data_IF_618026516839
#
_entry.id   IF_618026516839
#
_cell.length_a   1.000
_cell.length_b   1.000
_cell.length_c   1.000
_cell.angle_alpha   90.00
_cell.angle_beta   90.00
_cell.angle_gamma   90.00
#
_symmetry.space_group_name_H-M   'P 1'
#
loop_
_entity.id
_entity.type
_entity.pdbx_description
1 polymer ?
#
# COMPACT_ATOMS: atom_id res chain seq x y z
N UNK A 1 -7.64 -8.86 -10.88
CA UNK A 1 -6.18 -8.29 -10.29
C UNK A 1 -5.22 -8.11 -11.38
N UNK A 2 -4.56 -7.22 -11.36
CA UNK A 2 -4.04 -6.90 -13.16
C UNK A 2 -2.18 -6.59 -13.04
N UNK A 3 -2.42 -5.40 -11.54
CA UNK A 3 -1.59 -5.02 -10.90
C UNK A 3 -1.17 -5.78 -9.27
N UNK A 4 0.11 -6.04 -8.68
CA UNK A 4 0.52 -6.07 -7.45
C UNK A 4 1.63 -4.86 -6.99
N UNK A 5 0.97 -4.27 -5.86
CA UNK A 5 2.19 -3.70 -4.98
C UNK A 5 2.44 -4.71 -3.90
N UNK A 6 3.60 -5.13 -3.91
CA UNK A 6 4.47 -6.01 -3.12
C UNK A 6 5.67 -5.50 -2.01
N UNK A 7 4.71 -5.05 -0.88
CA UNK A 7 5.45 -3.95 0.10
C UNK A 7 6.30 -4.82 0.89
N UNK A 8 6.75 -6.05 0.42
CA UNK A 8 7.36 -7.27 1.42
C UNK A 8 8.65 -7.73 0.34
N UNK A 9 9.05 -6.90 -0.36
CA UNK A 9 10.69 -7.27 -1.59
C UNK A 9 11.24 -7.45 -0.60
N UNK A 10 11.76 -7.36 0.73
CA UNK A 10 12.35 -8.01 1.46
C UNK A 10 12.37 -9.63 1.64
N UNK A 11 11.58 -10.09 1.65
CA UNK A 11 11.30 -11.65 2.14
C UNK A 11 10.35 -11.93 1.02
N UNK A 12 9.68 -11.84 0.45
CA UNK A 12 8.89 -12.23 -0.72
C UNK A 12 9.34 -11.67 -2.11
N UNK A 13 9.35 -12.77 -2.76
CA UNK A 13 9.75 -12.34 -4.34
C UNK A 13 8.31 -12.29 -5.14
N UNK A 14 8.55 -11.68 -6.29
CA UNK A 14 7.32 -11.59 -6.86
C UNK A 14 6.99 -12.85 -7.79
N UNK A 15 5.82 -13.80 -7.27
CA UNK A 15 5.51 -15.28 -7.50
C UNK A 15 5.19 -15.58 -8.99
N UNK A 16 4.67 -14.37 -9.34
CA UNK A 16 3.51 -14.12 -10.54
C UNK A 16 3.88 -13.65 -11.53
N UNK A 17 5.51 -13.33 -12.08
CA UNK A 17 5.50 -11.94 -12.65
C UNK A 17 5.53 -12.19 -14.29
N UNK A 18 4.91 -13.34 -14.69
CA UNK A 18 4.24 -13.58 -15.86
C UNK A 18 2.85 -13.17 -16.30
N UNK A 19 2.07 -13.35 -14.89
CA UNK A 19 0.87 -12.81 -15.21
C UNK A 19 0.43 -11.63 -14.42
N UNK A 20 1.01 -11.16 -13.75
CA UNK A 20 0.53 -9.38 -13.08
C UNK A 20 1.96 -8.48 -13.09
N UNK A 21 1.60 -7.07 -13.55
CA UNK A 21 2.42 -6.25 -13.47
C UNK A 21 3.05 -5.64 -11.87
N UNK A 22 4.09 -6.08 -11.50
CA UNK A 22 4.38 -5.73 -10.02
C UNK A 22 4.90 -4.53 -9.91
N UNK A 23 4.99 -3.82 -8.62
CA UNK A 23 5.65 -2.56 -7.91
C UNK A 23 6.02 -3.41 -6.87
N UNK A 24 7.43 -3.09 -6.68
CA UNK A 24 7.98 -4.09 -5.66
C UNK A 24 8.86 -3.04 -4.67
N UNK A 25 8.35 -3.00 -3.61
CA UNK A 25 8.66 -2.11 -2.47
C UNK A 25 9.70 -2.91 -1.37
N UNK A 26 11.48 -2.66 -1.00
CA UNK A 26 12.21 -2.93 -0.27
C UNK A 26 12.13 -1.88 1.40
N UNK A 27 11.11 -2.51 1.82
CA UNK A 27 10.63 -1.01 2.93
C UNK A 27 10.58 -2.42 4.27
N UNK A 28 11.38 -2.34 4.99
CA UNK A 28 11.05 -2.83 6.36
C UNK A 28 9.90 -2.54 7.34
N UNK A 29 9.04 -3.55 8.31
CA UNK A 29 7.78 -3.19 8.80
C UNK A 29 8.60 -2.45 10.35
N UNK A 30 8.76 -1.33 10.43
CA UNK A 30 9.82 -0.97 11.88
C UNK A 30 9.33 0.57 11.54
N UNK A 31 8.85 1.24 12.96
CA UNK A 31 8.69 2.76 13.26
C UNK A 31 10.20 3.80 12.91
N UNK A 32 10.95 3.11 12.41
CA UNK A 32 11.99 4.38 11.93
C UNK A 32 12.10 3.79 10.26
N UNK A 33 11.55 2.87 9.82
CA UNK A 33 11.20 3.04 8.28
C UNK A 33 10.36 4.29 7.69
N UNK A 34 10.84 4.80 6.30
CA UNK A 34 9.78 5.75 5.70
C UNK A 34 8.98 5.01 4.60
N UNK A 35 8.26 5.44 4.33
CA UNK A 35 7.48 4.93 3.19
C UNK A 35 7.23 6.41 2.15
N UNK A 36 7.04 7.45 3.19
CA UNK A 36 7.57 8.89 2.37
C UNK A 36 8.18 8.91 0.66
N UNK A 37 9.21 8.59 0.96
CA UNK A 37 9.85 8.46 -0.55
C UNK A 37 9.41 7.25 -1.98
N UNK A 38 8.04 6.63 -1.29
CA UNK A 38 7.70 5.38 -2.07
C UNK A 38 6.11 6.21 -2.70
N UNK A 39 5.30 6.57 -1.92
CA UNK A 39 3.81 7.38 -1.97
C UNK A 39 3.48 7.83 -3.04
N UNK A 40 4.21 8.63 -3.85
CA UNK A 40 4.20 9.03 -5.11
C UNK A 40 4.44 8.56 -6.31
N UNK A 41 4.97 7.32 -6.24
CA UNK A 41 5.51 6.23 -7.10
C UNK A 41 4.62 5.26 -7.04
N UNK A 42 3.99 5.01 -5.73
CA UNK A 42 2.86 3.47 -5.76
C UNK A 42 1.48 4.16 -5.89
N UNK A 43 1.13 5.61 -5.83
CA UNK A 43 0.08 6.07 -6.32
C UNK A 43 -0.51 6.20 -7.26
N UNK A 44 0.81 6.67 -8.47
CA UNK A 44 0.71 6.62 -9.71
C UNK A 44 0.83 5.48 -10.30
N UNK A 45 1.13 4.40 -9.93
CA UNK A 45 1.50 3.17 -10.59
C UNK A 45 -0.15 2.34 -10.21
N UNK A 46 -1.27 2.75 -9.16
CA UNK A 46 -2.11 2.16 -8.76
C UNK A 46 -3.37 3.53 -9.44
N UNK A 47 -3.42 4.63 -9.43
CA UNK A 47 -4.06 5.70 -10.56
C UNK A 47 -3.73 4.95 -12.21
N UNK A 48 -2.66 4.98 -13.15
CA UNK A 48 -2.51 4.34 -14.14
C UNK A 48 -3.18 3.08 -14.58
N UNK A 49 -2.85 2.11 -13.49
CA UNK A 49 -4.04 0.58 -13.58
C UNK A 49 -5.43 0.69 -13.61
N UNK A 50 -6.09 2.18 -12.59
CA UNK A 50 -7.47 1.96 -12.65
C UNK A 50 -7.89 3.02 -13.22
N UNK A 51 -7.08 4.12 -14.08
CA UNK A 51 -7.54 4.14 -15.27
C UNK A 51 -7.80 4.16 -16.47
N UNK A 52 -6.60 2.80 -16.66
CA UNK A 52 -6.93 1.50 -17.73
C UNK A 52 -7.95 0.43 -16.99
N UNK A 53 -8.54 0.69 -16.29
CA UNK A 53 -9.36 -0.30 -16.22
C UNK A 53 -9.34 -1.56 -15.44
N UNK A 54 -8.25 -1.41 -14.88
CA UNK A 54 -7.21 -2.71 -14.35
C UNK A 54 -7.74 -3.23 -12.69
N UNK A 55 -7.21 -3.96 -12.00
CA UNK A 55 -6.98 -3.95 -10.49
C UNK A 55 -5.93 -4.25 -9.53
N UNK A 56 -5.31 -3.42 -8.56
CA UNK A 56 -4.59 -3.88 -7.97
C UNK A 56 -4.48 -4.08 -6.49
N UNK A 57 -3.90 -5.26 -6.51
CA UNK A 57 -3.46 -6.22 -5.25
C UNK A 57 -2.44 -5.51 -4.73
N UNK A 58 -2.59 -5.01 -3.35
CA UNK A 58 -1.38 -4.53 -2.36
C UNK A 58 -1.30 -5.35 -1.40
N UNK A 59 0.16 -5.85 -0.83
CA UNK A 59 0.42 -6.74 -0.21
C UNK A 59 1.68 -6.53 0.58
N UNK A 60 1.44 -7.07 2.11
CA UNK A 60 2.66 -7.34 2.36
C UNK A 60 2.80 -8.51 3.50
N UNK A 61 3.35 -8.92 4.55
CA UNK A 61 3.83 -10.50 4.53
C UNK A 61 2.47 -10.74 5.70
N UNK A 62 1.98 -9.79 6.22
CA UNK A 62 0.63 -9.96 7.21
C UNK A 62 -0.61 -9.05 6.82
N UNK A 63 -0.48 -8.60 5.88
CA UNK A 63 -1.37 -7.38 5.58
C UNK A 63 -2.06 -6.45 6.80
N UNK A 64 -1.17 -6.16 7.79
CA UNK A 64 -1.63 -5.22 8.92
C UNK A 64 -0.73 -4.15 8.77
N UNK A 65 0.37 -3.53 8.49
CA UNK A 65 0.20 -2.32 8.29
C UNK A 65 1.33 -1.98 7.29
N UNK A 66 2.88 -2.08 6.95
CA UNK A 66 3.48 -1.94 5.77
C UNK A 66 1.88 -1.51 4.14
N UNK A 67 1.30 -2.53 3.83
CA UNK A 67 -0.18 -2.93 2.79
C UNK A 67 -0.90 -1.90 3.18
N UNK A 68 -1.77 -1.42 4.11
CA UNK A 68 -2.29 -0.67 5.28
C UNK A 68 -2.40 0.78 4.78
N UNK A 69 -0.82 1.31 5.20
CA UNK A 69 -0.69 2.52 5.04
C UNK A 69 -0.15 2.96 3.68
N UNK A 70 0.20 1.73 3.04
CA UNK A 70 0.18 2.55 1.14
C UNK A 70 -1.28 2.68 0.70
N UNK A 71 -2.80 1.71 1.28
CA UNK A 71 -4.02 1.90 0.76
C UNK A 71 -4.56 3.37 1.40
N UNK A 72 -4.05 3.48 2.82
CA UNK A 72 -4.15 4.60 3.46
C UNK A 72 -4.01 5.61 3.10
N UNK A 73 -2.38 5.73 2.67
CA UNK A 73 -2.06 7.40 2.02
C UNK A 73 -2.38 7.56 0.52
N UNK A 74 -3.35 6.11 -0.18
CA UNK A 74 -4.19 6.19 -1.50
C UNK A 74 -5.40 6.94 -1.41
N UNK A 75 -6.12 6.46 -0.41
CA UNK A 75 -7.39 6.88 -0.17
C UNK A 75 -7.06 8.60 0.18
N UNK A 76 -6.27 8.96 1.04
CA UNK A 76 -6.34 10.56 1.65
C UNK A 76 -5.90 10.86 0.28
N UNK A 77 -4.79 10.61 -0.69
CA UNK A 77 -4.70 11.50 -1.54
C UNK A 77 -5.72 11.60 -3.00
N UNK A 78 -6.55 10.40 -3.03
CA UNK A 78 -7.02 10.45 -4.17
C UNK A 78 -8.63 10.98 -3.66
N UNK A 79 -8.99 10.52 -2.80
CA UNK A 79 -10.21 10.99 -2.15
C UNK A 79 -10.32 12.26 -1.52
N UNK A 80 -9.39 12.48 -1.26
CA UNK A 80 -8.97 13.78 -0.61
C UNK A 80 -9.66 14.30 0.72
N UNK A 81 -9.17 12.97 1.51
CA UNK A 81 -9.91 13.06 2.69
C UNK A 81 -8.88 12.90 3.92
N UNK A 82 -9.29 13.27 5.20
CA UNK A 82 -8.23 13.09 6.22
C UNK A 82 -8.08 11.46 6.65
N UNK A 83 -6.55 11.98 7.50
CA UNK A 83 -5.97 10.31 7.74
C UNK A 83 -6.80 9.88 8.18
N UNK A 84 -7.87 10.03 9.44
CA UNK A 84 -8.70 9.40 10.19
C UNK A 84 -10.18 9.04 9.32
N UNK A 85 -10.62 9.77 8.35
CA UNK A 85 -11.27 8.92 7.52
C UNK A 85 -11.21 7.77 6.72
N UNK A 86 -9.57 7.91 6.00
CA UNK A 86 -9.14 7.08 5.31
C UNK A 86 -8.57 5.88 6.23
N UNK A 87 -7.84 6.04 7.38
CA UNK A 87 -8.00 4.80 8.21
C UNK A 87 -9.14 4.15 8.70
N UNK A 88 -10.25 4.95 9.13
CA UNK A 88 -11.66 4.12 8.95
C UNK A 88 -11.57 3.39 8.37
N UNK A 89 -12.12 3.78 7.08
CA UNK A 89 -12.78 2.91 6.09
C UNK A 89 -12.01 1.79 5.56
N UNK A 90 -10.63 1.94 5.05
CA UNK A 90 -9.74 0.66 5.45
C UNK A 90 -10.30 -0.31 6.71
N UNK A 91 -9.87 0.45 7.68
CA UNK A 91 -10.13 -0.91 8.91
C UNK A 91 -11.53 -1.13 8.76
N UNK A 92 -12.76 -0.83 8.71
CA UNK A 92 -13.69 -1.06 7.88
C UNK A 92 -14.03 -2.26 7.35
N UNK A 93 -13.24 -2.20 5.96
CA UNK A 93 -12.82 -3.05 5.13
C UNK A 93 -11.88 -4.74 5.79
N UNK A 94 -10.58 -4.23 6.36
CA UNK A 94 -9.92 -5.20 6.83
C UNK A 94 -10.00 -4.70 8.37
N UNK A 95 -10.57 -5.53 9.03
CA UNK A 95 -10.32 -5.24 10.94
C UNK A 95 -8.87 -5.27 10.98
N UNK A 96 -7.92 -5.93 10.65
CA UNK A 96 -6.77 -6.17 11.25
C UNK A 96 -5.50 -5.06 10.59
N UNK A 97 -6.11 -3.59 10.17
CA UNK A 97 -5.17 -3.07 9.66
C UNK A 97 -4.80 -2.18 10.98
N UNK A 98 -3.93 -2.18 11.03
CA UNK A 98 -2.86 -1.32 12.04
C UNK A 98 -1.16 -1.08 11.65
N UNK A 99 -1.35 0.00 10.83
CA UNK A 99 0.01 0.50 10.87
C UNK A 99 0.66 0.54 11.92
N UNK A 100 2.46 0.67 11.97
CA UNK A 100 2.95 0.96 12.47
C UNK A 100 2.68 2.19 13.13
N UNK A 101 3.62 2.82 14.74
CA UNK A 101 3.10 3.78 14.68
C UNK A 101 4.33 5.45 14.22
N UNK A 102 5.13 4.72 13.34
CA UNK A 102 6.00 5.30 12.51
C UNK A 102 5.73 5.83 11.28
N UNK A 103 4.91 4.90 10.74
CA UNK A 103 4.11 5.00 9.33
C UNK A 103 2.75 5.63 9.60
N UNK A 104 1.70 5.57 10.80
CA UNK A 104 0.82 6.63 11.10
C UNK A 104 1.11 7.85 11.31
N UNK A 105 2.66 8.26 11.73
CA UNK A 105 2.48 9.95 11.88
C UNK A 105 3.81 10.07 10.35
N UNK A 106 3.76 9.07 9.75
CA UNK A 106 4.16 10.06 7.72
C UNK A 106 2.60 10.47 7.13
N UNK A 107 1.76 9.57 7.67
CA UNK A 107 0.39 10.02 7.32
C UNK A 107 -0.10 11.20 7.28
#
# INVERSE_FOLDING_TARGET
>A
ITHVVNCAGITTPDFFPEHFVYRTLFINDEPSASIIPHVYDVLEFMEGCRQAGGKVLVHCTQGVSRSCSFCIAYAMLHDKVSYEEAYGEVKAHRGICNPNAGFSSQL
#
